data_IF_764727561354
#
_entry.id   IF_764727561354
#
_cell.length_a   1.000
_cell.length_b   1.000
_cell.length_c   1.000
_cell.angle_alpha   90.00
_cell.angle_beta   90.00
_cell.angle_gamma   90.00
#
_symmetry.space_group_name_H-M   'P 1'
#
loop_
_entity.id
_entity.type
_entity.pdbx_description
1 polymer ?
#
# COMPACT_ATOMS: atom_id res chain seq x y z
N UNK A 1 35.01 -24.96 3.54
CA UNK A 1 35.78 -25.05 2.61
C UNK A 1 36.83 -23.43 2.78
N UNK A 2 38.03 -23.97 2.35
CA UNK A 2 38.81 -22.69 2.79
C UNK A 2 39.04 -21.85 1.92
N UNK A 3 38.79 -20.79 1.61
CA UNK A 3 38.73 -19.73 0.87
C UNK A 3 39.77 -18.77 0.74
N UNK A 4 40.62 -18.70 -0.21
CA UNK A 4 42.01 -18.36 -0.29
C UNK A 4 41.82 -17.05 -1.48
N UNK A 5 42.49 -16.03 -0.96
CA UNK A 5 42.76 -14.65 -1.96
C UNK A 5 44.30 -13.45 -1.38
N UNK A 6 44.19 -12.68 -2.45
CA UNK A 6 45.22 -12.12 -2.04
C UNK A 6 44.97 -10.78 -1.57
N UNK A 7 45.62 -9.55 -0.80
CA UNK A 7 45.07 -8.64 0.01
C UNK A 7 45.41 -7.53 -1.13
N UNK A 8 44.52 -6.52 -1.88
CA UNK A 8 44.89 -5.45 -2.75
C UNK A 8 44.74 -4.47 -2.42
N UNK A 9 43.74 -4.25 -1.07
CA UNK A 9 43.51 -3.17 -0.40
C UNK A 9 43.55 -3.08 1.04
N UNK A 10 43.88 -2.19 2.04
CA UNK A 10 43.29 -2.19 3.14
C UNK A 10 43.17 -0.97 3.40
N UNK A 11 41.69 -0.74 4.21
CA UNK A 11 41.11 0.22 4.75
C UNK A 11 41.28 0.41 6.14
N UNK A 12 40.66 1.08 7.05
CA UNK A 12 40.56 0.80 8.32
C UNK A 12 40.09 0.03 9.10
N UNK A 13 38.47 -0.11 8.72
CA UNK A 13 37.74 -1.39 9.14
C UNK A 13 37.77 -3.01 8.00
N UNK A 14 38.10 -2.21 6.85
CA UNK A 14 37.84 -3.47 5.89
C UNK A 14 39.09 -3.85 5.32
N UNK A 15 39.31 -5.25 4.55
CA UNK A 15 39.93 -5.01 3.67
C UNK A 15 39.62 -5.62 1.92
N UNK A 16 39.88 -5.69 0.71
CA UNK A 16 39.35 -5.85 -0.61
C UNK A 16 40.40 -6.93 -0.73
N UNK A 17 40.12 -7.79 -1.22
CA UNK A 17 40.69 -9.37 -0.88
C UNK A 17 40.23 -9.63 -2.98
N UNK A 18 41.11 -9.74 -3.32
CA UNK A 18 41.03 -10.60 -4.60
C UNK A 18 41.56 -12.15 -4.83
N UNK A 19 40.03 -12.82 -5.09
CA UNK A 19 39.99 -14.38 -4.46
C UNK A 19 40.57 -15.17 -5.65
N UNK A 20 40.90 -16.70 -5.73
CA UNK A 20 40.94 -17.47 -7.29
C UNK A 20 39.86 -17.48 -8.00
N UNK A 21 39.08 -17.31 -7.92
CA UNK A 21 37.29 -16.81 -8.84
C UNK A 21 37.30 -15.88 -9.69
N UNK A 22 38.70 -15.04 -9.12
CA UNK A 22 38.26 -13.95 -10.27
C UNK A 22 37.62 -12.92 -9.74
N UNK A 23 37.40 -12.94 -8.11
CA UNK A 23 36.39 -12.26 -7.52
C UNK A 23 37.13 -11.11 -6.14
N UNK A 24 35.86 -10.16 -6.24
CA UNK A 24 36.44 -8.72 -5.41
C UNK A 24 35.51 -8.85 -4.62
N UNK A 25 36.26 -8.81 -3.00
CA UNK A 25 35.52 -9.42 -2.04
C UNK A 25 35.89 -7.94 -0.67
N UNK A 26 34.91 -7.69 0.21
CA UNK A 26 34.92 -6.89 1.40
C UNK A 26 35.19 -8.11 2.40
N UNK A 27 36.58 -7.93 3.19
CA UNK A 27 36.20 -8.94 4.15
C UNK A 27 36.36 -7.90 5.54
N UNK A 28 36.26 -7.95 6.61
CA UNK A 28 36.79 -7.67 7.95
C UNK A 28 37.92 -7.79 8.42
N UNK A 29 38.34 -6.78 9.03
CA UNK A 29 40.04 -6.31 9.23
C UNK A 29 40.10 -7.09 10.61
N UNK A 30 40.35 -8.01 11.01
CA UNK A 30 39.75 -8.99 12.46
C UNK A 30 41.16 -8.80 12.73
N UNK A 31 42.21 -8.98 11.97
CA UNK A 31 44.14 -9.42 12.24
C UNK A 31 44.51 -8.65 11.21
N UNK A 32 45.78 -8.48 11.58
CA UNK A 32 47.14 -7.49 10.57
C UNK A 32 47.00 -8.37 9.20
N UNK A 33 46.73 -7.08 8.93
CA UNK A 33 47.08 -7.81 6.62
C UNK A 33 48.15 -6.80 6.31
N UNK A 34 48.56 -7.17 5.25
CA UNK A 34 49.62 -6.64 4.69
C UNK A 34 49.40 -6.95 3.22
N UNK A 35 49.65 -5.73 2.49
CA UNK A 35 49.21 -6.02 1.08
C UNK A 35 50.57 -6.78 0.12
N UNK A 36 49.07 -7.20 -0.88
CA UNK A 36 50.15 -8.28 -1.64
C UNK A 36 49.79 -9.82 -0.69
N UNK A 37 49.86 -10.29 0.59
CA UNK A 37 49.82 -10.93 1.02
C UNK A 37 48.63 -12.07 0.76
N UNK A 38 48.92 -13.58 0.19
CA UNK A 38 47.90 -14.39 0.39
C UNK A 38 47.57 -14.51 2.01
N UNK A 39 46.22 -14.37 1.99
CA UNK A 39 45.54 -15.01 3.49
C UNK A 39 44.37 -16.22 2.64
N UNK A 40 43.96 -16.65 4.46
CA UNK A 40 42.87 -17.90 4.38
C UNK A 40 42.27 -17.03 5.06
N UNK A 41 40.26 -17.12 4.31
CA UNK A 41 39.56 -16.15 5.38
C UNK A 41 38.27 -17.07 5.21
N UNK A 42 37.53 -17.32 6.27
CA UNK A 42 35.89 -17.52 6.38
C UNK A 42 34.64 -17.12 5.58
N UNK A 43 33.81 -17.86 5.42
CA UNK A 43 33.04 -16.91 4.98
C UNK A 43 31.92 -15.80 5.64
N UNK A 44 32.21 -16.16 7.03
CA UNK A 44 31.91 -15.02 8.18
C UNK A 44 32.45 -13.89 8.47
N UNK A 45 34.11 -13.73 7.84
CA UNK A 45 34.40 -12.74 7.37
C UNK A 45 34.11 -11.70 6.39
N UNK A 46 33.42 -12.55 5.39
CA UNK A 46 32.62 -11.43 4.04
C UNK A 46 31.76 -10.72 4.97
N UNK A 47 31.86 -9.14 4.27
CA UNK A 47 30.98 -8.01 4.40
C UNK A 47 29.92 -8.19 3.16
N UNK A 48 29.28 -8.97 3.79
CA UNK A 48 27.83 -9.02 2.77
C UNK A 48 27.09 -7.60 2.94
N UNK A 49 26.86 -7.07 1.37
CA UNK A 49 26.17 -5.87 1.08
C UNK A 49 24.93 -6.39 0.55
N UNK A 50 23.87 -6.19 2.26
CA UNK A 50 22.56 -5.95 2.22
C UNK A 50 21.78 -5.34 1.12
N UNK A 51 21.55 -6.09 0.07
CA UNK A 51 20.45 -5.42 -0.58
C UNK A 51 19.51 -4.55 -0.29
N UNK A 52 19.39 -3.56 -0.76
CA UNK A 52 18.70 -2.61 0.32
C UNK A 52 16.83 -3.05 -0.20
N UNK A 53 16.42 -4.07 -0.16
CA UNK A 53 14.92 -4.59 -0.59
C UNK A 53 13.93 -3.24 0.00
N UNK A 54 14.06 -2.22 1.07
CA UNK A 54 13.16 -1.42 0.93
C UNK A 54 13.04 -0.65 -0.06
N UNK A 55 13.06 0.01 -1.01
CA UNK A 55 13.25 0.75 -2.09
C UNK A 55 11.94 -0.03 -2.88
N UNK A 56 12.21 -1.75 -2.88
CA UNK A 56 11.21 -2.30 -3.40
C UNK A 56 9.76 -2.00 -3.21
N UNK A 57 9.69 -2.23 -1.62
CA UNK A 57 8.73 -2.20 -0.93
C UNK A 57 7.97 -0.92 -0.94
N UNK A 58 8.57 0.46 -1.35
CA UNK A 58 7.63 1.49 -1.11
C UNK A 58 6.88 1.40 -2.74
N UNK A 59 7.45 1.20 -3.43
CA UNK A 59 6.93 1.32 -4.84
C UNK A 59 5.59 0.09 -5.04
N UNK A 60 5.72 -0.84 -3.66
CA UNK A 60 4.47 -1.91 -3.81
C UNK A 60 3.57 -1.08 -3.16
N UNK A 61 4.08 -0.67 -2.36
CA UNK A 61 3.22 -0.05 -1.10
C UNK A 61 2.21 1.59 -2.13
N UNK A 62 2.93 1.89 -2.73
CA UNK A 62 1.68 2.98 -3.74
C UNK A 62 1.24 2.55 -5.11
N UNK A 63 1.53 1.30 -5.64
CA UNK A 63 0.63 1.00 -6.23
C UNK A 63 -0.52 0.28 -5.49
N UNK A 64 -0.74 -0.77 -4.46
CA UNK A 64 -1.21 -0.66 -3.83
C UNK A 64 -2.37 0.19 -3.12
N UNK A 65 -2.27 1.41 -2.74
CA UNK A 65 -2.53 2.09 -2.04
C UNK A 65 -3.94 3.25 -3.60
N UNK A 66 -3.22 3.30 -4.87
CA UNK A 66 -3.97 3.38 -5.93
C UNK A 66 -5.46 2.74 -6.29
N UNK A 67 -5.13 0.91 -6.25
CA UNK A 67 -5.83 0.11 -6.71
C UNK A 67 -7.07 0.11 -5.55
N UNK A 68 -7.02 0.45 -4.37
CA UNK A 68 -8.06 0.36 -3.50
C UNK A 68 -8.81 1.23 -3.30
N UNK A 69 -7.86 3.03 -2.48
CA UNK A 69 -8.51 3.93 -2.41
C UNK A 69 -9.30 4.63 -3.35
N UNK A 70 -8.96 4.64 -4.29
CA UNK A 70 -9.65 5.42 -5.70
C UNK A 70 -11.10 4.65 -5.75
N UNK A 71 -10.92 3.63 -6.19
CA UNK A 71 -12.48 3.11 -6.46
C UNK A 71 -13.51 3.26 -5.33
N UNK A 72 -12.80 3.00 -3.74
CA UNK A 72 -13.89 2.74 -2.75
C UNK A 72 -14.20 4.34 -2.57
N UNK A 73 -13.70 5.49 -2.72
CA UNK A 73 -14.12 6.69 -2.73
C UNK A 73 -15.11 7.40 -3.90
N UNK A 74 -15.26 6.82 -5.09
CA UNK A 74 -16.36 7.09 -6.01
C UNK A 74 -17.15 6.43 -5.69
N UNK A 75 -17.50 4.95 -5.35
CA UNK A 75 -18.77 4.24 -4.99
C UNK A 75 -19.48 5.04 -4.02
N UNK A 76 -19.12 5.49 -3.15
CA UNK A 76 -19.26 6.75 -1.98
C UNK A 76 -19.99 7.65 -2.19
N UNK A 77 -19.60 8.85 -3.32
CA UNK A 77 -20.55 9.55 -4.11
C UNK A 77 -21.72 9.54 -4.94
N UNK A 78 -21.79 8.35 -5.40
CA UNK A 78 -23.00 7.68 -6.46
C UNK A 78 -24.06 7.08 -5.79
N UNK A 79 -24.21 7.30 -4.21
CA UNK A 79 -25.50 6.50 -3.48
C UNK A 79 -25.92 7.25 -2.51
N UNK A 80 -25.66 8.58 -2.48
CA UNK A 80 -26.82 9.63 -1.53
C UNK A 80 -27.79 10.01 -2.82
N UNK A 81 -28.69 8.90 -2.57
CA UNK A 81 -30.17 9.68 -3.18
C UNK A 81 -30.43 10.80 -2.43
N UNK A 82 -31.11 11.78 -3.19
CA UNK A 82 -31.66 13.39 -2.83
C UNK A 82 -33.53 12.74 -2.41
N UNK A 83 -33.88 13.79 -1.52
CA UNK A 83 -35.59 13.59 -1.78
C UNK A 83 -35.62 15.10 -1.06
N UNK A 84 -36.09 15.30 -2.31
CA UNK A 84 -36.84 16.95 -2.42
C UNK A 84 -38.53 17.35 -2.12
N UNK A 85 -38.73 18.46 -1.57
CA UNK A 85 -40.07 18.55 -1.29
C UNK A 85 -40.28 19.64 -1.30
N UNK A 86 -41.41 20.07 -2.37
CA UNK A 86 -41.74 21.39 -2.89
C UNK A 86 -42.90 21.73 -2.83
N UNK A 87 -43.50 22.35 -2.51
CA UNK A 87 -45.16 22.42 -2.31
C UNK A 87 -46.31 21.48 -1.76
N UNK A 88 -46.88 20.67 -3.10
CA UNK A 88 -47.53 19.63 -3.08
C UNK A 88 -46.97 18.59 -4.18
N UNK A 89 -45.74 18.46 -4.35
CA UNK A 89 -44.59 17.79 -4.87
C UNK A 89 -43.83 17.00 -4.32
N UNK A 90 -43.06 15.61 -4.06
CA UNK A 90 -42.66 14.69 -3.26
C UNK A 90 -41.34 14.39 -4.88
N UNK A 91 -40.07 14.23 -4.78
CA UNK A 91 -39.19 13.85 -5.87
C UNK A 91 -38.19 12.99 -4.98
N UNK A 92 -38.07 11.55 -5.31
CA UNK A 92 -36.37 11.43 -4.88
C UNK A 92 -35.92 10.88 -6.26
N UNK A 93 -34.74 10.82 -5.77
CA UNK A 93 -33.53 10.68 -6.94
C UNK A 93 -32.21 10.02 -6.47
N UNK A 94 -32.41 8.75 -6.63
CA UNK A 94 -31.72 7.55 -6.35
C UNK A 94 -30.04 7.57 -6.79
N UNK A 95 -30.28 8.25 -8.14
CA UNK A 95 -28.65 8.03 -8.67
C UNK A 95 -29.37 6.71 -9.90
N UNK A 96 -29.70 6.10 -9.88
CA UNK A 96 -30.31 4.84 -11.10
C UNK A 96 -31.62 5.36 -11.67
N UNK A 97 -32.19 6.21 -10.80
CA UNK A 97 -33.36 6.84 -11.80
C UNK A 97 -34.55 7.84 -10.79
N UNK A 98 -35.33 8.59 -11.15
CA UNK A 98 -35.64 9.25 -9.79
C UNK A 98 -37.14 8.71 -10.03
N UNK A 99 -38.49 8.77 -8.59
CA UNK A 99 -39.60 8.82 -8.23
C UNK A 99 -40.23 10.40 -8.48
N UNK A 100 -41.70 10.42 -8.72
CA UNK A 100 -42.15 11.48 -8.69
C UNK A 100 -43.61 11.24 -7.95
N UNK A 101 -44.19 12.19 -6.97
CA UNK A 101 -45.63 12.00 -6.31
C UNK A 101 -46.02 13.37 -6.10
N UNK A 102 -47.27 13.47 -6.44
CA UNK A 102 -48.40 14.79 -6.47
C UNK A 102 -49.24 14.77 -5.13
N UNK A 103 -49.11 15.27 -4.89
CA UNK A 103 -50.34 14.72 -3.59
C UNK A 103 -50.35 15.90 -1.91
N UNK A 104 -51.10 16.20 -1.29
CA UNK A 104 -50.84 16.86 0.19
C UNK A 104 -50.22 16.42 0.93
N UNK A 105 -49.39 17.17 1.21
CA UNK A 105 -48.39 15.85 2.06
C UNK A 105 -48.74 16.26 3.45
N UNK A 106 -49.14 15.00 4.00
CA UNK A 106 -49.35 14.81 5.33
C UNK A 106 -49.04 14.63 6.26
N UNK A 107 -48.65 15.27 7.68
CA UNK A 107 -47.06 14.85 8.32
C UNK A 107 -48.39 13.31 9.03
N UNK A 108 -47.33 12.41 9.39
CA UNK A 108 -47.75 10.96 9.52
C UNK A 108 -48.47 11.16 11.41
N UNK A 109 -48.36 12.49 11.63
CA UNK A 109 -49.18 12.26 13.35
C UNK A 109 -50.43 13.02 13.17
N UNK A 110 -51.25 13.35 11.82
CA UNK A 110 -52.09 13.77 11.43
C UNK A 110 -52.92 13.11 10.55
N UNK A 111 -52.63 11.91 10.37
CA UNK A 111 -53.07 10.36 9.88
C UNK A 111 -53.86 10.34 10.67
N UNK A 112 -55.51 11.01 10.65
CA UNK A 112 -56.76 10.31 11.83
C UNK A 112 -56.93 9.20 9.82
N UNK A 113 -56.77 8.11 10.31
CA UNK A 113 -57.51 6.51 9.39
C UNK A 113 -58.71 6.58 9.48
N UNK A 114 -59.66 7.44 9.27
CA UNK A 114 -61.30 7.35 9.48
C UNK A 114 -61.32 6.66 7.98
N UNK A 115 -61.24 5.27 8.53
CA UNK A 115 -62.07 4.18 7.68
C UNK A 115 -63.69 4.10 7.76
N UNK A 116 -64.03 5.40 6.83
CA UNK A 116 -65.32 5.13 6.44
C UNK A 116 -65.92 4.01 6.08
N UNK A 117 -66.68 3.24 6.76
CA UNK A 117 -67.34 2.27 6.48
C UNK A 117 -68.40 3.19 5.56
N UNK A 118 -68.42 3.28 4.55
CA UNK A 118 -70.11 3.50 3.72
C UNK A 118 -70.21 2.27 2.87
N UNK A 119 -70.66 0.90 3.69
CA UNK A 119 -71.67 0.50 2.98
C UNK A 119 -73.09 1.19 2.67
N UNK A 120 -73.26 1.14 1.34
CA UNK A 120 -74.74 0.80 0.60
C UNK A 120 -74.24 0.19 -0.98
#
# INVERSE_FOLDING_TARGET
MENVGVVLKIKKNKAIIFTNSSEFINIHRNRPLVLGQQIQFDDNDIIKHKKDTLRLSYIAACLAALVFFIPTSIHNLATKGVLAIMGDSARIDQGRGSSYAKGKIVSGLDMNLNNEEDNI
#
